data_IF_317357487415
#
_entry.id   IF_317357487415
#
_cell.length_a   1.000
_cell.length_b   1.000
_cell.length_c   1.000
_cell.angle_alpha   90.00
_cell.angle_beta   90.00
_cell.angle_gamma   90.00
#
_symmetry.space_group_name_H-M   'P 1'
#
loop_
_entity.id
_entity.type
_entity.pdbx_description
1 polymer ?
#
# COMPACT_ATOMS: atom_id res chain seq x y z
N UNK A 1 -19.31 28.13 26.80
CA UNK A 1 -18.28 27.05 26.91
C UNK A 1 -16.80 26.81 26.27
N UNK A 2 -15.83 26.57 26.47
CA UNK A 2 -14.80 27.20 25.62
C UNK A 2 -14.18 25.90 25.03
N UNK A 3 -14.10 25.47 23.93
CA UNK A 3 -14.03 24.18 23.29
C UNK A 3 -12.19 24.25 23.03
N UNK A 4 -11.95 23.51 23.97
CA UNK A 4 -9.96 23.30 23.37
C UNK A 4 -10.19 21.67 22.41
N UNK A 5 -9.32 22.19 21.53
CA UNK A 5 -8.46 21.10 20.71
C UNK A 5 -7.29 21.61 20.08
N UNK A 6 -6.24 20.69 20.14
CA UNK A 6 -5.22 21.06 19.55
C UNK A 6 -4.17 21.49 20.12
N UNK A 7 -2.32 20.44 19.98
CA UNK A 7 -1.38 20.58 21.07
C UNK A 7 -0.18 21.71 20.00
N UNK A 8 -0.56 22.35 19.07
CA UNK A 8 0.45 23.29 18.33
C UNK A 8 0.51 24.89 17.89
N UNK A 9 1.29 25.29 18.95
CA UNK A 9 1.58 27.10 19.30
C UNK A 9 1.42 27.82 17.70
N UNK A 10 1.80 27.04 17.15
CA UNK A 10 2.38 27.97 15.66
C UNK A 10 0.52 27.76 14.79
N UNK A 11 -0.43 27.03 14.85
CA UNK A 11 -1.64 27.35 14.33
C UNK A 11 -2.39 27.97 14.81
N UNK A 12 -2.29 28.11 16.68
CA UNK A 12 -2.74 29.08 17.61
C UNK A 12 -2.93 30.68 17.04
N UNK A 13 -1.02 30.82 16.91
CA UNK A 13 -0.80 31.99 16.33
C UNK A 13 -1.25 32.54 15.31
N UNK A 14 -1.28 32.00 14.18
CA UNK A 14 -1.79 31.89 13.26
C UNK A 14 -3.38 32.74 12.95
N UNK A 15 -3.98 31.71 13.67
CA UNK A 15 -5.33 31.63 14.32
C UNK A 15 -5.73 33.07 14.89
N UNK A 16 -4.89 33.32 16.14
CA UNK A 16 -5.18 34.53 16.76
C UNK A 16 -4.87 35.51 15.74
N UNK A 17 -3.33 35.65 15.35
CA UNK A 17 -3.39 36.87 14.02
C UNK A 17 -4.47 37.20 13.23
N UNK A 18 -5.24 35.88 12.35
CA UNK A 18 -6.51 36.81 11.77
C UNK A 18 -7.27 36.99 12.81
N UNK A 19 -7.57 36.35 13.46
CA UNK A 19 -8.66 36.94 14.70
C UNK A 19 -8.90 38.57 14.76
N UNK A 20 -7.20 38.92 15.20
CA UNK A 20 -6.74 40.87 15.51
C UNK A 20 -6.77 41.34 14.52
N UNK A 21 -6.86 41.02 12.88
CA UNK A 21 -6.66 41.06 12.14
C UNK A 21 -8.26 41.64 11.63
N UNK A 22 -8.91 40.53 12.09
CA UNK A 22 -10.34 40.86 12.14
C UNK A 22 -10.99 41.56 13.52
N UNK A 23 -10.20 42.17 13.67
CA UNK A 23 -11.17 43.10 15.08
C UNK A 23 -11.56 42.53 15.66
N UNK A 24 -11.63 41.32 16.18
CA UNK A 24 -11.73 40.70 17.32
C UNK A 24 -10.85 39.72 18.41
N UNK A 25 -9.59 40.18 18.31
CA UNK A 25 -8.42 39.92 18.68
C UNK A 25 -8.40 39.94 20.63
N UNK A 26 -9.00 41.27 20.88
CA UNK A 26 -9.04 41.56 22.57
C UNK A 26 -10.35 40.65 23.40
N UNK A 27 -10.94 40.21 22.65
CA UNK A 27 -12.04 38.85 23.45
C UNK A 27 -11.15 37.51 22.87
N UNK A 28 -10.30 37.19 22.81
CA UNK A 28 -9.19 36.19 22.54
C UNK A 28 -8.23 36.40 23.32
N UNK A 29 -8.29 35.35 24.72
CA UNK A 29 -7.13 34.93 25.36
C UNK A 29 -6.64 34.28 24.88
N UNK A 30 -4.81 34.51 24.77
CA UNK A 30 -3.82 33.71 24.90
C UNK A 30 -3.31 32.46 25.80
N UNK A 31 -3.79 31.29 26.01
CA UNK A 31 -3.74 30.34 27.60
C UNK A 31 -2.49 29.58 27.18
N UNK A 32 -2.53 29.30 26.18
CA UNK A 32 -1.43 28.60 25.71
C UNK A 32 0.22 28.02 25.73
N UNK A 33 0.54 29.40 26.29
CA UNK A 33 2.31 29.04 26.50
C UNK A 33 2.47 28.66 27.89
N UNK A 34 3.72 27.75 27.81
CA UNK A 34 4.69 27.63 29.05
C UNK A 34 4.93 28.63 29.56
N UNK A 35 5.41 29.90 28.71
CA UNK A 35 6.02 31.29 29.28
C UNK A 35 4.58 32.03 29.77
N UNK A 36 3.14 31.76 29.87
CA UNK A 36 2.34 33.17 29.81
C UNK A 36 2.82 33.01 31.49
N UNK A 37 2.93 34.13 32.02
CA UNK A 37 3.49 34.60 32.52
C UNK A 37 2.32 35.31 33.70
N UNK A 38 1.72 35.11 35.12
CA UNK A 38 0.22 35.05 35.44
C UNK A 38 0.36 36.36 35.47
N UNK A 39 1.23 37.54 35.31
CA UNK A 39 1.69 38.73 35.02
C UNK A 39 1.09 39.48 33.88
N UNK A 40 1.31 38.71 32.61
CA UNK A 40 1.28 39.09 31.29
C UNK A 40 -0.71 38.85 31.03
N UNK A 41 -0.93 37.67 31.70
CA UNK A 41 -2.81 36.93 31.84
C UNK A 41 -3.62 37.85 32.23
N UNK A 42 -2.70 38.77 33.96
CA UNK A 42 -3.44 39.80 34.66
C UNK A 42 -3.63 41.06 34.02
N UNK A 43 -2.85 41.83 32.98
CA UNK A 43 -2.31 42.87 32.42
C UNK A 43 -3.50 42.35 31.31
N UNK A 44 -3.93 41.50 30.51
CA UNK A 44 -4.16 41.34 29.17
C UNK A 44 -5.95 41.39 29.79
N UNK A 45 -6.09 40.78 31.36
CA UNK A 45 -7.85 40.66 31.44
C UNK A 45 -7.71 41.61 32.10
N UNK A 46 -7.30 42.82 32.51
CA UNK A 46 -7.32 44.27 32.97
C UNK A 46 -7.18 44.99 31.46
N UNK A 47 -6.87 44.88 30.62
CA UNK A 47 -6.75 45.65 29.88
C UNK A 47 -8.07 45.69 28.78
N UNK A 48 -8.63 44.08 28.86
CA UNK A 48 -9.72 43.68 28.07
C UNK A 48 -10.88 44.48 28.95
N UNK A 49 -11.09 44.39 30.41
CA UNK A 49 -11.50 44.85 31.64
C UNK A 49 -11.60 46.07 30.96
N UNK A 50 -10.72 47.20 30.91
CA UNK A 50 -10.64 48.61 30.58
C UNK A 50 -11.45 49.05 29.57
N UNK A 51 -11.52 48.23 28.08
CA UNK A 51 -12.47 48.61 27.08
C UNK A 51 -13.63 48.40 27.05
N UNK A 52 -14.47 48.04 28.46
CA UNK A 52 -15.73 48.61 28.99
C UNK A 52 -16.47 48.06 28.08
N UNK A 53 -17.99 48.27 28.05
CA UNK A 53 -18.97 47.66 27.16
C UNK A 53 -19.18 48.02 25.81
N UNK A 54 -19.22 47.96 24.86
CA UNK A 54 -19.22 47.68 23.32
C UNK A 54 -20.33 49.25 23.69
N UNK A 55 -19.66 50.15 22.63
CA UNK A 55 -20.93 51.50 23.37
C UNK A 55 -21.19 51.16 21.35
N UNK A 56 -22.30 51.60 20.96
CA UNK A 56 -23.38 51.62 19.50
C UNK A 56 -24.69 51.04 19.71
N UNK A 57 -25.42 51.47 18.69
CA UNK A 57 -26.44 50.68 18.16
C UNK A 57 -26.20 49.49 17.55
N UNK A 58 -26.45 48.41 17.67
CA UNK A 58 -25.96 46.66 16.91
C UNK A 58 -27.48 46.37 16.29
N UNK A 59 -27.13 46.67 15.11
CA UNK A 59 -28.21 46.10 14.35
C UNK A 59 -28.52 44.87 14.24
N UNK A 60 -29.58 44.30 14.51
CA UNK A 60 -30.54 43.28 14.93
C UNK A 60 -30.10 42.13 13.63
N UNK A 61 -30.08 42.73 12.08
CA UNK A 61 -29.91 41.95 10.92
C UNK A 61 -27.93 41.76 11.21
N UNK A 62 -27.56 42.26 11.68
CA UNK A 62 -25.59 42.28 12.07
C UNK A 62 -25.41 41.10 12.88
N UNK A 63 -26.41 40.67 14.06
CA UNK A 63 -26.37 39.92 14.94
C UNK A 63 -27.17 38.72 14.66
N UNK A 64 -27.67 38.62 13.62
CA UNK A 64 -28.86 37.85 13.22
C UNK A 64 -27.80 36.84 12.67
N UNK A 65 -27.18 37.48 11.68
CA UNK A 65 -25.84 37.39 10.32
C UNK A 65 -24.54 36.22 10.98
N UNK A 66 -24.46 36.95 12.03
CA UNK A 66 -23.48 37.21 13.00
C UNK A 66 -23.69 34.90 13.44
N UNK A 67 -25.17 34.97 13.99
CA UNK A 67 -24.92 34.17 14.99
C UNK A 67 -25.46 32.80 13.57
N UNK A 68 -25.95 33.17 12.46
CA UNK A 68 -26.09 32.35 11.70
C UNK A 68 -24.60 32.03 10.93
N UNK A 69 -23.65 32.68 10.88
CA UNK A 69 -22.40 32.29 10.53
C UNK A 69 -21.62 31.39 11.88
N UNK A 70 -22.12 31.73 13.01
CA UNK A 70 -21.71 30.82 14.01
C UNK A 70 -22.16 29.16 13.89
N UNK A 71 -23.37 29.49 13.97
CA UNK A 71 -24.34 27.91 13.66
C UNK A 71 -23.68 27.41 12.69
N UNK A 72 -23.13 27.91 11.44
CA UNK A 72 -22.91 27.20 9.97
C UNK A 72 -21.15 26.58 10.36
N UNK A 73 -20.72 27.00 11.03
CA UNK A 73 -19.02 26.57 11.47
C UNK A 73 -18.99 25.57 12.63
N UNK A 74 -19.98 25.99 14.04
CA UNK A 74 -20.58 24.89 14.65
C UNK A 74 -21.07 23.47 14.22
N UNK A 75 -22.09 23.94 13.31
CA UNK A 75 -22.71 22.34 12.95
C UNK A 75 -21.57 21.70 11.68
N UNK A 76 -20.49 22.59 11.56
CA UNK A 76 -19.75 22.23 10.09
C UNK A 76 -18.83 20.76 10.89
N UNK A 77 -18.25 21.83 12.17
CA UNK A 77 -17.04 20.83 13.04
C UNK A 77 -17.98 20.25 13.76
N UNK A 78 -19.07 19.74 14.18
CA UNK A 78 -19.75 18.68 14.55
C UNK A 78 -20.14 17.14 13.52
N UNK A 79 -20.53 18.10 12.78
CA UNK A 79 -20.73 16.96 11.36
C UNK A 79 -19.31 16.02 11.35
N UNK A 80 -18.04 16.84 11.20
CA UNK A 80 -16.55 16.36 11.47
C UNK A 80 -16.03 15.39 12.11
N UNK A 81 -17.01 15.29 13.24
CA UNK A 81 -16.93 14.65 14.46
C UNK A 81 -17.92 13.24 14.67
N UNK A 82 -18.47 13.11 13.59
CA UNK A 82 -19.56 12.14 13.75
C UNK A 82 -19.41 10.83 13.52
N UNK A 83 -19.06 10.04 14.37
CA UNK A 83 -19.18 8.22 13.65
C UNK A 83 -19.68 7.68 12.20
N UNK A 84 -19.38 7.45 11.62
CA UNK A 84 -20.24 7.09 10.31
C UNK A 84 -19.61 5.46 9.90
N UNK A 85 -20.88 4.69 9.52
CA UNK A 85 -21.27 3.22 9.03
C UNK A 85 -20.39 2.48 10.42
N UNK A 86 -20.31 0.83 9.95
CA UNK A 86 -19.41 0.18 10.35
C UNK A 86 -18.15 0.28 11.42
N UNK A 87 -17.18 1.36 10.62
CA UNK A 87 -16.13 1.91 11.19
C UNK A 87 -15.74 2.05 12.41
N UNK A 88 -16.89 3.38 12.44
CA UNK A 88 -17.33 3.71 14.12
C UNK A 88 -16.49 5.13 13.65
N UNK A 89 -15.58 5.49 12.58
CA UNK A 89 -14.30 6.41 12.48
C UNK A 89 -15.08 8.07 11.72
N UNK A 90 -14.85 9.01 12.05
CA UNK A 90 -14.90 9.81 12.17
C UNK A 90 -14.36 10.76 11.03
N UNK A 91 -14.81 11.67 10.05
CA UNK A 91 -14.17 12.42 8.88
C UNK A 91 -13.25 12.85 9.60
N UNK A 92 -13.05 13.57 10.74
CA UNK A 92 -12.31 14.45 11.25
C UNK A 92 -10.82 13.32 11.52
N UNK A 93 -10.65 11.99 12.17
CA UNK A 93 -9.99 10.91 12.37
C UNK A 93 -9.35 10.70 10.96
N UNK A 94 -10.09 9.98 9.65
CA UNK A 94 -9.91 9.87 8.80
C UNK A 94 -9.24 10.71 7.89
N UNK A 95 -9.25 12.23 8.04
CA UNK A 95 -8.36 13.00 6.81
C UNK A 95 -7.32 13.05 8.12
N UNK A 96 -7.06 12.96 9.11
CA UNK A 96 -5.78 13.36 10.44
C UNK A 96 -4.68 12.04 9.62
N UNK A 97 -5.50 10.84 9.67
CA UNK A 97 -4.63 9.44 9.21
C UNK A 97 -4.42 9.58 7.83
N UNK A 98 -4.67 10.12 6.51
CA UNK A 98 -4.68 10.49 5.14
C UNK A 98 -3.54 11.54 5.47
N UNK A 99 -3.64 12.36 6.33
CA UNK A 99 -2.59 13.93 6.16
C UNK A 99 -1.31 12.78 7.08
N UNK A 100 -1.42 12.49 7.69
CA UNK A 100 0.04 11.55 8.36
C UNK A 100 0.21 10.42 6.89
N UNK A 101 -0.30 9.75 7.21
CA UNK A 101 0.48 8.59 5.73
C UNK A 101 1.04 9.53 4.79
N UNK A 102 0.56 10.47 4.25
CA UNK A 102 1.05 11.50 2.86
C UNK A 102 2.20 12.35 3.38
N UNK A 103 2.44 12.89 4.82
CA UNK A 103 3.48 12.95 5.31
C UNK A 103 4.94 12.17 5.55
N UNK A 104 4.31 11.03 6.17
CA UNK A 104 5.62 10.15 5.90
C UNK A 104 5.96 9.25 4.47
N UNK A 105 5.54 10.07 3.77
CA UNK A 105 6.00 10.02 1.90
C UNK A 105 4.91 8.52 1.29
N UNK A 106 4.29 8.00 2.38
CA UNK A 106 3.29 7.32 1.52
C UNK A 106 2.34 7.80 0.20
N UNK A 107 2.59 7.57 -0.79
CA UNK A 107 1.66 7.43 -2.16
C UNK A 107 0.36 6.82 -1.86
N UNK A 108 -1.00 7.27 -2.64
CA UNK A 108 -2.29 6.42 -2.61
C UNK A 108 -1.58 5.41 -3.51
N UNK A 109 -2.47 4.29 -3.27
CA UNK A 109 -2.38 2.84 -3.68
C UNK A 109 -3.49 2.43 -4.74
N UNK A 110 -3.54 2.01 -5.36
CA UNK A 110 -4.58 2.29 -6.83
C UNK A 110 -4.99 0.28 -6.18
N UNK A 111 -5.63 -0.02 -4.99
CA UNK A 111 -5.70 -0.72 -4.86
C UNK A 111 -7.27 -0.82 -4.01
N UNK A 112 -8.25 -1.47 -4.98
CA UNK A 112 -10.17 -1.30 -4.33
C UNK A 112 -9.83 -2.50 -3.21
N UNK A 113 -9.97 -1.92 -2.04
CA UNK A 113 -10.55 -3.26 -1.29
C UNK A 113 -11.96 -3.81 -1.06
N UNK A 114 -12.40 -4.75 -1.48
CA UNK A 114 -13.92 -5.21 -1.42
C UNK A 114 -14.30 -5.40 0.00
N UNK A 115 -15.86 -4.53 0.04
CA UNK A 115 -16.48 -3.93 1.23
C UNK A 115 -15.71 -3.12 2.38
N UNK A 116 -14.65 -2.56 1.80
CA UNK A 116 -13.89 -1.92 3.19
C UNK A 116 -14.78 -0.85 3.43
N UNK A 117 -16.09 -0.35 3.03
CA UNK A 117 -17.05 0.45 3.71
C UNK A 117 -17.51 -0.10 4.98
N UNK A 118 -17.69 -1.11 5.06
CA UNK A 118 -18.41 -2.01 5.84
C UNK A 118 -18.09 -2.52 6.59
N UNK A 119 -16.13 -2.60 6.66
CA UNK A 119 -15.67 -2.92 7.89
C UNK A 119 -16.06 -2.57 9.16
N UNK A 120 -16.21 -3.36 10.45
CA UNK A 120 -15.76 -2.49 11.86
C UNK A 120 -14.19 -2.82 12.26
N UNK A 121 -14.01 -2.22 13.14
CA UNK A 121 -12.75 -1.76 13.92
C UNK A 121 -11.97 -3.42 14.21
N UNK A 122 -13.06 -3.93 14.39
CA UNK A 122 -12.27 -5.63 14.61
C UNK A 122 -11.86 -6.31 13.68
N UNK A 123 -12.61 -6.17 12.37
CA UNK A 123 -12.81 -6.76 11.34
C UNK A 123 -11.52 -6.55 10.21
N UNK A 124 -11.05 -4.75 10.75
CA UNK A 124 -9.85 -4.35 10.24
C UNK A 124 -8.73 -5.01 11.06
N UNK A 125 -8.66 -5.24 12.28
CA UNK A 125 -7.44 -4.91 12.95
C UNK A 125 -6.84 -6.66 12.84
N UNK A 126 -8.82 -7.88 12.82
CA UNK A 126 -8.37 -9.06 12.11
C UNK A 126 -7.37 -9.42 10.75
N UNK A 127 -7.57 -8.44 10.13
CA UNK A 127 -7.27 -8.40 8.68
C UNK A 127 -5.97 -7.60 8.73
N UNK A 128 -5.40 -7.05 9.75
CA UNK A 128 -3.85 -6.85 9.73
C UNK A 128 -3.14 -7.99 10.45
N UNK A 129 -3.61 -8.71 11.26
CA UNK A 129 -2.94 -9.80 11.75
C UNK A 129 -3.08 -10.67 10.63
N UNK A 130 -3.77 -10.89 10.01
CA UNK A 130 -3.47 -11.92 8.63
C UNK A 130 -2.57 -11.50 7.68
N UNK A 131 -2.52 -10.44 7.34
CA UNK A 131 -1.49 -9.42 6.43
C UNK A 131 -0.09 -9.74 7.41
N UNK A 132 0.38 -9.56 8.63
CA UNK A 132 1.51 -9.42 9.58
C UNK A 132 1.83 -10.85 9.42
N UNK A 133 1.45 -11.79 9.68
CA UNK A 133 1.35 -13.55 9.52
C UNK A 133 1.49 -13.95 8.43
N UNK A 134 1.18 -13.05 6.95
CA UNK A 134 1.48 -13.39 5.82
C UNK A 134 3.02 -13.03 5.36
N UNK A 135 3.39 -11.94 5.84
CA UNK A 135 4.31 -10.91 5.39
C UNK A 135 5.77 -11.57 6.47
N UNK A 136 5.04 -12.43 7.76
CA UNK A 136 6.41 -12.90 8.75
C UNK A 136 6.62 -14.10 7.74
N UNK A 137 5.92 -14.66 7.13
CA UNK A 137 5.79 -16.17 6.56
C UNK A 137 6.88 -15.96 5.59
N UNK A 138 6.40 -14.80 4.67
CA UNK A 138 6.96 -14.33 3.37
C UNK A 138 8.60 -14.31 3.38
N UNK A 139 8.84 -13.90 4.47
CA UNK A 139 10.25 -13.21 5.26
C UNK A 139 11.18 -14.50 5.49
N UNK A 140 9.97 -16.04 5.97
CA UNK A 140 10.73 -17.08 6.14
C UNK A 140 11.32 -18.01 5.25
N UNK A 141 10.30 -17.42 4.38
CA UNK A 141 10.23 -18.61 3.04
C UNK A 141 10.41 -18.07 1.45
N UNK A 142 10.67 -16.83 2.06
CA UNK A 142 10.81 -16.28 0.50
C UNK A 142 9.77 -15.71 -0.38
N UNK A 143 9.70 -15.84 -1.68
CA UNK A 143 8.35 -15.40 -1.93
C UNK A 143 7.88 -17.10 -2.99
N UNK A 144 6.48 -17.33 -2.49
CA UNK A 144 6.22 -18.04 -2.92
C UNK A 144 6.25 -18.81 -4.32
N UNK A 145 6.34 -17.91 -5.27
CA UNK A 145 6.17 -17.63 -5.96
C UNK A 145 7.59 -18.68 -6.72
N UNK A 146 8.72 -18.18 -5.99
CA UNK A 146 10.32 -18.97 -5.75
C UNK A 146 10.83 -19.97 -5.05
N UNK A 147 9.65 -20.42 -4.33
CA UNK A 147 9.74 -21.53 -3.35
C UNK A 147 9.99 -23.10 -3.98
N UNK A 148 10.98 -24.02 -3.45
CA UNK A 148 10.79 -24.99 -4.09
C UNK A 148 9.77 -26.12 -4.07
N UNK A 149 8.97 -25.74 -3.04
CA UNK A 149 7.70 -26.28 -3.37
C UNK A 149 6.55 -25.82 -3.65
N UNK A 150 6.65 -25.10 -4.74
CA UNK A 150 5.47 -24.22 -5.77
C UNK A 150 5.12 -25.55 -6.08
N UNK A 151 3.52 -25.82 -5.94
CA UNK A 151 2.28 -27.00 -7.40
C UNK A 151 2.74 -27.81 -6.61
N UNK A 152 3.66 -28.37 -4.77
CA UNK A 152 2.80 -29.44 -4.46
C UNK A 152 2.12 -29.32 -4.26
N UNK A 153 0.70 -29.70 -4.37
CA UNK A 153 -0.27 -30.11 -3.45
C UNK A 153 -0.70 -31.17 -2.31
N UNK A 154 0.39 -31.36 -1.80
CA UNK A 154 0.68 -32.95 -0.43
C UNK A 154 0.21 -31.87 0.64
N UNK A 155 -0.90 -31.41 1.41
CA UNK A 155 -0.94 -30.67 2.76
C UNK A 155 -0.38 -31.24 3.88
N UNK A 156 0.04 -33.01 4.03
CA UNK A 156 0.91 -33.59 4.64
C UNK A 156 1.90 -34.56 4.20
N UNK A 157 2.63 -34.30 5.12
CA UNK A 157 3.79 -35.25 4.56
C UNK A 157 4.43 -36.22 5.32
N UNK A 158 4.20 -37.74 5.70
CA UNK A 158 4.13 -38.54 6.41
C UNK A 158 5.47 -39.44 6.15
N UNK A 159 6.76 -39.46 7.11
CA UNK A 159 7.59 -40.27 7.03
C UNK A 159 7.72 -41.51 6.16
N UNK A 160 6.26 -42.11 5.79
CA UNK A 160 6.64 -43.10 4.77
C UNK A 160 6.53 -42.31 3.39
N UNK A 161 5.81 -41.79 3.30
CA UNK A 161 5.66 -40.76 1.66
C UNK A 161 7.12 -39.93 1.29
N UNK A 162 7.88 -39.32 2.81
CA UNK A 162 9.38 -39.35 2.61
C UNK A 162 9.92 -40.28 1.68
N UNK A 163 9.90 -41.76 2.52
CA UNK A 163 10.77 -42.97 2.19
C UNK A 163 10.64 -43.33 0.74
N UNK A 164 9.43 -43.00 0.46
CA UNK A 164 9.10 -43.59 -0.93
C UNK A 164 8.91 -42.50 -2.07
N UNK A 165 8.79 -40.79 -1.47
CA UNK A 165 9.27 -39.83 -2.58
C UNK A 165 11.13 -39.24 -2.27
N UNK A 166 11.52 -39.62 -1.78
CA UNK A 166 12.95 -39.38 -1.96
C UNK A 166 13.86 -39.82 -3.24
N UNK A 167 14.05 -41.52 -3.13
CA UNK A 167 14.37 -42.18 -4.26
C UNK A 167 13.67 -42.14 -5.75
N UNK A 168 12.29 -42.13 -5.99
CA UNK A 168 12.00 -41.57 -6.83
C UNK A 168 12.06 -40.43 -7.10
N UNK A 169 12.20 -39.11 -6.62
CA UNK A 169 13.01 -37.68 -6.69
C UNK A 169 13.87 -38.26 -7.19
N UNK A 170 14.99 -38.90 -6.58
CA UNK A 170 16.40 -39.11 -7.12
C UNK A 170 16.26 -39.68 -8.67
N UNK A 171 15.86 -40.63 -8.57
CA UNK A 171 15.75 -41.42 -9.74
C UNK A 171 15.16 -40.58 -11.05
N UNK A 172 14.23 -39.41 -10.97
CA UNK A 172 13.62 -38.91 -11.79
C UNK A 172 14.71 -37.71 -11.88
N UNK A 173 15.48 -37.45 -10.73
CA UNK A 173 16.14 -36.20 -11.63
C UNK A 173 17.91 -36.62 -12.26
N UNK A 174 17.76 -37.80 -11.93
CA UNK A 174 19.06 -38.55 -12.79
C UNK A 174 18.32 -38.88 -14.35
N UNK A 175 17.63 -39.68 -14.42
CA UNK A 175 16.58 -39.24 -15.66
C UNK A 175 16.23 -38.03 -16.52
N UNK A 176 16.24 -37.19 -15.56
CA UNK A 176 16.11 -35.52 -16.29
C UNK A 176 17.54 -35.08 -16.76
N UNK A 177 18.43 -35.38 -16.08
CA UNK A 177 20.40 -34.91 -16.59
C UNK A 177 20.75 -35.74 -17.64
N UNK A 178 20.10 -37.22 -17.55
CA UNK A 178 20.36 -37.74 -19.00
C UNK A 178 19.56 -37.40 -20.43
N UNK A 179 18.18 -36.80 -20.09
CA UNK A 179 17.59 -36.46 -21.31
C UNK A 179 18.30 -35.17 -21.45
N UNK A 180 18.42 -33.89 -20.71
CA UNK A 180 19.02 -33.08 -20.77
C UNK A 180 20.73 -32.89 -21.36
N UNK A 181 21.40 -33.95 -21.16
CA UNK A 181 22.57 -34.34 -21.91
C UNK A 181 22.22 -34.89 -23.39
N UNK A 182 21.48 -35.06 -23.37
CA UNK A 182 21.19 -35.77 -24.80
C UNK A 182 20.31 -34.68 -26.19
N UNK A 183 19.85 -33.84 -25.12
CA UNK A 183 19.45 -32.82 -26.10
C UNK A 183 20.44 -31.89 -26.26
N UNK A 184 21.65 -31.39 -25.57
CA UNK A 184 22.52 -30.66 -25.52
C UNK A 184 23.39 -31.19 -26.92
N UNK A 185 23.76 -32.65 -26.90
CA UNK A 185 24.39 -33.50 -27.82
C UNK A 185 23.78 -33.40 -29.05
N UNK A 186 22.42 -33.32 -29.11
CA UNK A 186 21.48 -33.16 -30.49
C UNK A 186 22.05 -32.09 -31.16
N UNK A 187 21.55 -30.64 -30.18
CA UNK A 187 21.67 -29.43 -30.05
C UNK A 187 23.14 -29.10 -30.87
N UNK A 188 23.94 -29.50 -30.37
CA UNK A 188 25.32 -29.17 -30.83
C UNK A 188 25.82 -29.85 -32.25
N UNK A 189 24.90 -31.15 -32.44
CA UNK A 189 25.26 -32.25 -33.58
C UNK A 189 24.70 -31.29 -35.18
N UNK A 190 23.34 -30.42 -34.49
CA UNK A 190 22.80 -30.10 -35.67
C UNK A 190 22.93 -28.65 -35.87
N UNK A 191 23.80 -28.09 -34.97
CA UNK A 191 24.09 -26.84 -35.10
C UNK A 191 22.60 -25.54 -34.35
N UNK A 192 22.01 -26.39 -33.46
CA UNK A 192 21.45 -25.72 -32.89
C UNK A 192 21.27 -25.36 -31.42
N UNK A 193 20.47 -24.46 -30.77
CA UNK A 193 20.17 -24.12 -29.22
C UNK A 193 19.79 -25.28 -28.51
N UNK A 194 20.67 -25.76 -27.24
CA UNK A 194 20.05 -26.50 -26.50
C UNK A 194 18.75 -25.74 -25.59
N UNK A 195 17.99 -26.82 -25.47
CA UNK A 195 16.73 -25.54 -24.79
C UNK A 195 17.05 -25.94 -23.12
N UNK A 196 16.33 -24.55 -22.48
CA UNK A 196 16.49 -24.50 -21.09
C UNK A 196 15.76 -25.63 -20.50
N UNK A 197 14.46 -25.28 -20.59
CA UNK A 197 12.99 -26.25 -20.47
C UNK A 197 12.89 -27.45 -21.06
N UNK A 198 12.59 -28.61 -20.56
CA UNK A 198 11.91 -29.40 -21.25
C UNK A 198 10.28 -29.28 -22.44
N UNK A 199 9.82 -28.02 -22.11
CA UNK A 199 8.97 -27.96 -23.16
C UNK A 199 9.52 -26.73 -24.26
N UNK A 200 10.72 -26.54 -24.09
CA UNK A 200 11.37 -25.61 -25.10
C UNK A 200 11.81 -26.59 -26.19
N UNK A 201 11.58 -28.01 -26.39
CA UNK A 201 12.78 -28.43 -27.24
C UNK A 201 12.25 -28.81 -28.90
N UNK A 202 10.94 -28.26 -28.80
CA UNK A 202 10.10 -28.59 -29.89
C UNK A 202 10.42 -28.31 -31.48
N UNK A 203 11.22 -27.13 -31.83
CA UNK A 203 12.31 -26.61 -32.62
C UNK A 203 13.36 -27.54 -32.44
N UNK A 204 13.88 -28.11 -31.73
CA UNK A 204 15.17 -29.03 -31.58
C UNK A 204 14.62 -30.37 -32.77
N UNK A 205 13.54 -30.72 -31.82
CA UNK A 205 12.88 -31.86 -31.87
C UNK A 205 12.52 -32.14 -33.40
N UNK A 206 11.86 -31.10 -33.95
CA UNK A 206 11.44 -31.10 -35.35
C UNK A 206 12.76 -31.10 -36.36
N UNK A 207 13.11 -30.21 -36.11
CA UNK A 207 14.71 -30.37 -36.79
C UNK A 207 16.01 -31.72 -37.03
N UNK A 208 15.69 -31.81 -35.72
CA UNK A 208 16.49 -33.49 -35.22
C UNK A 208 15.54 -34.35 -36.20
N UNK A 209 14.05 -34.42 -36.46
CA UNK A 209 13.06 -35.36 -37.03
C UNK A 209 13.00 -35.46 -38.46
N UNK A 210 12.96 -34.01 -39.49
CA UNK A 210 13.88 -33.58 -40.29
C UNK A 210 14.99 -34.39 -40.42
N UNK A 211 15.81 -33.98 -40.00
CA UNK A 211 17.44 -34.52 -40.68
C UNK A 211 17.35 -36.45 -40.57
N UNK A 212 16.58 -36.60 -39.40
CA UNK A 212 16.90 -38.41 -39.47
C UNK A 212 16.29 -38.98 -40.38
N UNK A 213 14.97 -38.18 -41.38
CA UNK A 213 13.96 -38.26 -41.88
C UNK A 213 14.63 -38.49 -43.44
N UNK A 214 15.66 -37.51 -43.28
CA UNK A 214 16.39 -36.91 -44.79
C UNK A 214 16.91 -38.49 -45.05
N UNK A 215 16.79 -38.43 -46.63
CA UNK A 215 17.26 -39.70 -47.28
C UNK A 215 18.87 -39.71 -47.33
N UNK A 216 19.69 -40.86 -47.48
CA UNK A 216 20.62 -40.89 -47.56
C UNK A 216 21.62 -40.10 -49.16
N UNK A 217 21.93 -38.68 -48.64
CA UNK A 217 22.28 -37.88 -49.61
C UNK A 217 23.73 -38.18 -49.86
N UNK A 218 24.73 -38.30 -50.74
CA UNK A 218 26.40 -38.04 -50.57
C UNK A 218 26.24 -37.04 -50.53
N UNK A 219 27.32 -36.03 -49.75
CA UNK A 219 28.01 -35.01 -49.47
C UNK A 219 27.99 -34.64 -51.15
N UNK A 220 28.38 -35.13 -52.17
CA UNK A 220 28.49 -34.20 -53.39
C UNK A 220 27.31 -33.57 -54.02
N UNK A 221 25.84 -34.55 -53.42
CA UNK A 221 24.19 -33.86 -53.82
C UNK A 221 24.23 -32.51 -52.93
N UNK A 222 24.62 -32.18 -51.90
CA UNK A 222 24.62 -31.39 -51.21
C UNK A 222 25.50 -29.78 -51.78
N UNK A 223 26.52 -29.89 -52.56
CA UNK A 223 27.21 -28.90 -52.77
C UNK A 223 26.68 -29.27 -54.71
N UNK A 224 25.52 -29.72 -55.07
CA UNK A 224 25.28 -29.82 -56.61
C UNK A 224 24.98 -28.29 -57.20
N UNK A 225 25.98 -27.92 -58.26
CA UNK A 225 25.57 -26.93 -58.02
C UNK A 225 23.96 -26.56 -59.73
N UNK A 226 23.55 -27.56 -59.15
CA UNK A 226 22.17 -28.19 -59.72
C UNK A 226 21.13 -27.20 -58.45
N UNK A 227 21.28 -26.59 -57.58
CA UNK A 227 20.38 -25.91 -56.55
C UNK A 227 21.00 -24.34 -57.23
N UNK A 228 21.55 -24.19 -57.45
CA UNK A 228 21.64 -22.71 -58.12
C UNK A 228 20.77 -21.98 -59.04
N UNK A 229 20.02 -22.75 -59.73
CA UNK A 229 19.36 -22.89 -60.32
C UNK A 229 17.69 -22.61 -60.13
#
# INVERSE_FOLDING_TARGET
>A
TVLFVAEKMAALEVVKRRLDNAGVGDACLELHSNKANKRMMLEELRRTWQLGSPRGQFPSALTEQLLQARDKLNAHAERMHVPFGASGLTPYQVFGQLTRLRQSGQKPVDIELEGATDWTDEGVSSRRKLLDEVSQRINEIGLPIHHPWRGVGLDVVLPTTVERLVPRIASLLEQAKAVQAKLIDIAARIEGDAPRILSDSGDLEDRAELLASAPDLPAEALVSPAWDD
#
